data_IF_483036345103
#
_entry.id   IF_483036345103
#
_cell.length_a   1.000
_cell.length_b   1.000
_cell.length_c   1.000
_cell.angle_alpha   90.00
_cell.angle_beta   90.00
_cell.angle_gamma   90.00
#
_symmetry.space_group_name_H-M   'P 1'
#
loop_
_entity.id
_entity.type
_entity.pdbx_description
1 polymer ?
#
# COMPACT_ATOMS: atom_id res chain seq x y z
N UNK A 1 -8.72 15.27 -8.62
CA UNK A 1 -7.69 14.94 -8.32
C UNK A 1 -6.55 15.92 -8.57
N UNK A 2 -5.88 16.34 -7.77
CA UNK A 2 -4.89 17.31 -7.83
C UNK A 2 -3.44 16.38 -8.15
N UNK A 3 -2.76 17.19 -8.93
CA UNK A 3 -0.96 16.45 -8.75
C UNK A 3 -0.80 15.78 -8.06
N UNK A 4 -0.90 16.13 -6.39
CA UNK A 4 -0.14 15.91 -5.60
C UNK A 4 -1.22 14.30 -4.92
N UNK A 5 -2.26 14.59 -4.98
CA UNK A 5 -3.89 13.16 -4.72
C UNK A 5 -2.98 12.49 -6.03
N UNK A 6 -2.65 12.71 -6.96
CA UNK A 6 -1.99 11.10 -8.05
C UNK A 6 -0.87 10.94 -7.45
N UNK A 7 -0.19 11.27 -6.93
CA UNK A 7 1.21 11.30 -6.27
C UNK A 7 1.02 9.70 -5.25
N UNK A 8 0.36 10.12 -4.18
CA UNK A 8 -0.23 9.60 -3.06
C UNK A 8 -0.41 8.29 -3.68
N UNK A 9 -1.70 8.36 -4.86
CA UNK A 9 -2.31 7.27 -5.49
C UNK A 9 -0.88 6.37 -6.25
N UNK A 10 0.08 6.52 -6.33
CA UNK A 10 0.82 6.03 -7.18
C UNK A 10 1.90 5.07 -6.34
N UNK A 11 2.16 5.87 -5.28
CA UNK A 11 3.36 5.94 -4.15
C UNK A 11 2.66 4.39 -3.02
N UNK A 12 1.39 4.78 -3.09
CA UNK A 12 0.79 3.48 -2.39
C UNK A 12 0.91 2.53 -3.06
N UNK A 13 0.16 2.61 -4.36
CA UNK A 13 -0.07 1.34 -5.30
C UNK A 13 1.42 0.44 -5.60
N UNK A 14 2.62 1.07 -5.65
CA UNK A 14 3.71 1.02 -5.80
C UNK A 14 4.40 0.65 -4.20
N UNK A 15 4.20 0.53 -3.06
CA UNK A 15 4.67 -0.17 -2.16
C UNK A 15 3.76 -1.19 -1.90
N UNK A 16 2.27 -1.26 -2.19
CA UNK A 16 1.27 -2.36 -2.01
C UNK A 16 1.84 -3.52 -3.75
N UNK A 17 2.47 -3.34 -4.14
CA UNK A 17 2.83 -4.19 -5.23
C UNK A 17 4.20 -4.63 -4.44
N UNK A 18 5.02 -4.21 -3.71
CA UNK A 18 6.46 -4.59 -2.97
C UNK A 18 5.62 -5.36 -2.07
N UNK A 19 5.18 -4.96 -1.18
CA UNK A 19 4.63 -5.71 -0.54
C UNK A 19 3.73 -7.17 -0.67
N UNK A 20 3.11 -7.47 -1.80
CA UNK A 20 2.86 -8.37 -2.30
C UNK A 20 3.77 -9.26 -2.69
N UNK A 21 5.11 -8.87 -3.35
CA UNK A 21 6.60 -9.64 -3.59
C UNK A 21 7.21 -9.93 -2.40
N UNK A 22 7.36 -9.58 -1.50
CA UNK A 22 7.57 -9.98 -0.26
C UNK A 22 6.59 -11.05 0.51
N UNK A 23 5.60 -10.92 0.40
CA UNK A 23 4.59 -12.11 0.73
C UNK A 23 4.74 -13.55 0.21
N UNK A 24 4.46 -13.18 -1.49
CA UNK A 24 4.79 -13.82 -2.27
C UNK A 24 5.85 -15.08 -1.90
N UNK A 25 6.86 -14.11 -1.60
CA UNK A 25 8.77 -14.95 -1.47
C UNK A 25 8.31 -15.42 -0.32
N UNK A 26 7.71 -15.45 0.57
CA UNK A 26 7.52 -15.73 2.21
C UNK A 26 8.48 -15.23 3.08
N UNK A 27 8.96 -13.75 2.53
CA UNK A 27 9.53 -12.65 3.29
C UNK A 27 8.83 -12.33 4.87
N UNK A 28 7.49 -12.10 4.63
CA UNK A 28 6.56 -11.90 5.61
C UNK A 28 5.60 -12.79 5.30
N UNK A 29 4.86 -12.69 7.06
CA UNK A 29 3.74 -13.39 7.14
C UNK A 29 2.38 -12.66 6.63
N UNK A 30 0.93 -12.67 6.45
CA UNK A 30 -0.12 -12.44 6.39
C UNK A 30 -0.51 -11.54 7.33
N UNK A 31 -0.53 -11.79 8.59
CA UNK A 31 -0.38 -10.61 9.88
C UNK A 31 0.95 -9.48 9.48
N UNK A 32 2.32 -9.18 9.05
CA UNK A 32 2.81 -8.30 8.80
C UNK A 32 2.39 -8.18 7.65
N UNK A 33 1.62 -8.36 6.45
CA UNK A 33 1.06 -7.91 5.89
C UNK A 33 -0.21 -6.96 5.85
N UNK A 34 -0.35 -7.18 6.62
CA UNK A 34 -1.83 -6.38 7.14
C UNK A 34 -1.63 -5.10 7.84
N UNK A 35 -0.64 -4.86 9.03
CA UNK A 35 0.13 -4.57 9.49
C UNK A 35 0.29 -3.24 8.69
N UNK A 36 1.49 -3.95 7.81
CA UNK A 36 2.26 -2.92 7.08
C UNK A 36 1.37 -2.31 6.04
N UNK A 37 0.16 -2.84 5.57
CA UNK A 37 -0.49 -1.72 4.44
C UNK A 37 -1.29 -1.06 5.25
N UNK A 38 -1.73 -1.75 6.43
CA UNK A 38 -2.38 -0.06 7.50
C UNK A 38 -1.01 0.70 7.59
N UNK A 39 0.21 0.68 7.86
CA UNK A 39 0.91 1.64 7.90
C UNK A 39 1.00 2.10 6.35
N UNK A 40 1.32 1.91 5.25
CA UNK A 40 1.20 2.12 4.17
C UNK A 40 0.08 3.19 3.82
N UNK A 41 -1.10 2.61 4.09
CA UNK A 41 -2.50 3.92 3.96
C UNK A 41 -2.32 4.94 5.32
N UNK A 42 -1.74 5.11 6.01
CA UNK A 42 -1.50 6.15 7.19
C UNK A 42 -0.46 6.94 6.28
N UNK A 43 0.84 6.10 5.87
CA UNK A 43 1.68 7.18 5.37
C UNK A 43 1.51 7.71 3.87
N UNK A 44 0.77 7.25 3.17
CA UNK A 44 0.32 7.65 1.70
C UNK A 44 -1.02 8.68 1.89
N UNK A 45 -1.70 8.22 2.37
CA UNK A 45 -3.35 9.28 2.62
C UNK A 45 -3.77 8.92 1.33
N UNK A 46 -3.61 7.79 0.70
CA UNK A 46 -4.34 7.84 -0.90
C UNK A 46 -5.69 7.77 -0.54
N UNK A 47 -6.32 8.96 -1.48
CA UNK A 47 -8.03 9.30 -1.29
C UNK A 47 -8.95 8.17 -1.95
N UNK A 48 -8.18 7.54 -2.36
CA UNK A 48 -8.77 5.85 -2.76
C UNK A 48 -8.64 4.76 -2.42
N UNK A 49 -8.00 5.07 -1.08
CA UNK A 49 -7.56 3.40 0.26
C UNK A 49 -8.49 2.35 0.16
N UNK A 50 -9.98 3.41 0.32
CA UNK A 50 -11.34 2.42 0.66
C UNK A 50 -11.85 1.84 -0.53
N UNK A 51 -11.23 1.76 -1.13
CA UNK A 51 -11.77 1.01 -2.87
C UNK A 51 -10.75 -0.22 -3.26
N UNK A 52 -9.76 -0.29 -2.79
CA UNK A 52 -8.51 -1.01 -3.39
C UNK A 52 -8.49 -2.44 -1.91
N UNK A 53 -9.67 -3.03 -2.81
CA UNK A 53 -9.33 -4.70 -2.35
C UNK A 53 -8.47 -5.40 -3.22
#
# INVERSE_FOLDING_TARGET
MTKEQLSKEVEYKMALKLLNILLNRGMITDEEFEKIDELNRQTFSPELSEVYV
#
